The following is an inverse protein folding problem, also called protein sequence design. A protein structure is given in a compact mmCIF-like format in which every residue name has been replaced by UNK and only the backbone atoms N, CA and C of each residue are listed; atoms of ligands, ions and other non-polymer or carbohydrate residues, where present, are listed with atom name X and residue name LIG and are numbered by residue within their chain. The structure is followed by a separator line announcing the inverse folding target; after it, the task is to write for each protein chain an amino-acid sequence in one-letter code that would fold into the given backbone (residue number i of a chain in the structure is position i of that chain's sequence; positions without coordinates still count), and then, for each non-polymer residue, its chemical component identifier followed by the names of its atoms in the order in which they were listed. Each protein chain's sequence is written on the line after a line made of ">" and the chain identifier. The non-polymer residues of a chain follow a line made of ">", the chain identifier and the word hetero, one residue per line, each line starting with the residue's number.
data_IF_605896995976
#
_entry.id   IF_605896995976
#
_cell.length_a   1.000
_cell.length_b   1.000
_cell.length_c   1.000
_cell.angle_alpha   90.00
_cell.angle_beta   90.00
_cell.angle_gamma   90.00
#
_symmetry.space_group_name_H-M   'P 1'
#
loop_
_entity.id
_entity.type
_entity.pdbx_description
1 polymer ?
#
# COMPACT_ATOMS: atom_id res chain seq x y z
N UNK A 1 17.10 33.68 69.85
CA UNK A 1 16.20 32.82 69.45
C UNK A 1 15.24 33.04 67.87
N UNK A 2 15.94 32.57 66.90
CA UNK A 2 15.49 32.85 65.40
C UNK A 2 14.89 31.35 65.03
N UNK A 3 13.72 31.42 64.48
CA UNK A 3 12.85 30.04 64.16
C UNK A 3 13.11 30.05 62.92
N UNK A 4 13.72 29.24 62.08
CA UNK A 4 13.97 28.84 60.89
C UNK A 4 12.53 28.40 60.03
N UNK A 5 11.33 28.89 59.31
CA UNK A 5 10.21 28.13 59.02
C UNK A 5 10.77 27.87 57.79
N UNK A 6 11.05 26.04 57.44
CA UNK A 6 11.14 25.54 56.19
C UNK A 6 9.76 25.63 55.46
N UNK A 7 9.57 26.11 54.54
CA UNK A 7 8.61 25.81 53.55
C UNK A 7 9.22 24.36 52.55
N UNK A 8 8.36 23.62 52.43
CA UNK A 8 8.14 22.35 51.28
C UNK A 8 7.38 22.96 49.94
N UNK A 9 8.03 23.20 49.36
CA UNK A 9 7.49 22.97 47.98
C UNK A 9 6.84 22.09 47.30
N UNK A 10 6.16 21.37 47.64
CA UNK A 10 5.45 19.96 46.63
C UNK A 10 5.20 20.45 44.78
N UNK A 11 6.24 19.82 44.43
CA UNK A 11 6.17 20.42 43.20
C UNK A 11 5.64 18.87 42.40
N UNK A 12 4.00 18.79 42.23
CA UNK A 12 2.78 17.74 41.58
C UNK A 12 3.36 17.69 40.16
N UNK A 13 4.04 16.40 39.75
CA UNK A 13 4.69 16.26 38.34
C UNK A 13 3.10 15.84 37.61
N UNK A 14 2.47 16.65 36.52
CA UNK A 14 1.44 16.00 35.71
C UNK A 14 2.04 15.35 34.81
N UNK A 15 1.91 14.06 34.80
CA UNK A 15 2.55 12.93 34.49
C UNK A 15 1.02 12.87 33.35
N UNK A 16 1.37 13.38 31.97
CA UNK A 16 0.44 13.22 30.88
C UNK A 16 0.34 12.23 30.19
N UNK A 17 -0.31 11.34 30.45
CA UNK A 17 -0.50 9.99 29.75
C UNK A 17 -1.01 9.99 28.67
N UNK A 18 0.00 9.74 27.10
CA UNK A 18 -0.11 9.83 25.35
C UNK A 18 -1.10 8.69 25.63
N UNK A 19 -1.99 8.70 25.87
CA UNK A 19 -3.04 7.67 25.27
C UNK A 19 -2.75 7.13 23.96
N UNK A 20 -1.49 6.38 23.59
CA UNK A 20 -1.28 5.66 22.05
C UNK A 20 -2.57 4.65 22.07
N UNK A 21 -3.17 5.00 21.32
CA UNK A 21 -4.44 4.44 20.54
C UNK A 21 -3.68 3.45 19.59
N UNK A 22 -3.33 2.01 20.35
CA UNK A 22 -3.02 0.99 19.38
C UNK A 22 -4.21 0.58 18.72
N UNK A 23 -3.66 0.82 17.09
CA UNK A 23 -4.96 0.44 16.54
C UNK A 23 -4.73 -1.27 16.44
N UNK A 24 -5.85 -1.66 16.05
CA UNK A 24 -6.91 -2.69 16.03
C UNK A 24 -5.94 -3.69 14.60
N UNK A 25 -5.35 -5.24 15.27
CA UNK A 25 -4.58 -5.79 14.45
C UNK A 25 -5.60 -6.21 12.96
N UNK A 26 -4.46 -6.67 11.77
CA UNK A 26 -5.15 -6.75 10.60
C UNK A 26 -6.81 -7.51 11.18
N UNK A 27 -7.55 -7.47 10.54
CA UNK A 27 -8.92 -8.63 10.47
C UNK A 27 -8.53 -10.15 10.14
N UNK A 28 -9.25 -11.26 10.92
CA UNK A 28 -8.88 -12.31 10.87
C UNK A 28 -9.41 -12.84 9.12
N UNK A 29 -9.82 -12.48 8.65
CA UNK A 29 -10.76 -12.55 7.56
C UNK A 29 -10.01 -11.68 6.14
N UNK A 30 -9.14 -12.43 5.24
CA UNK A 30 -8.42 -11.21 4.58
C UNK A 30 -9.40 -11.43 3.33
N UNK A 31 -10.37 -10.46 2.90
CA UNK A 31 -11.35 -11.05 1.73
C UNK A 31 -10.76 -11.01 0.61
N UNK A 32 -10.02 -10.57 0.33
CA UNK A 32 -9.43 -10.30 -1.08
C UNK A 32 -8.07 -11.61 -1.52
N UNK A 33 -7.58 -11.97 -0.24
CA UNK A 33 -6.82 -12.41 -0.95
C UNK A 33 -6.65 -14.17 -2.04
N UNK A 34 -7.51 -14.50 -2.09
CA UNK A 34 -7.90 -15.75 -2.69
C UNK A 34 -7.78 -15.14 -4.52
N UNK A 35 -8.06 -13.75 -4.61
CA UNK A 35 -8.19 -13.20 -6.16
C UNK A 35 -7.27 -12.14 -5.94
N UNK A 36 -6.07 -12.39 -5.32
CA UNK A 36 -4.76 -11.88 -5.31
C UNK A 36 -3.71 -12.21 -6.25
N UNK A 37 -3.05 -11.31 -7.03
CA UNK A 37 -2.17 -11.95 -8.33
C UNK A 37 -1.14 -12.96 -8.07
N UNK A 38 -0.94 -13.21 -7.04
CA UNK A 38 0.28 -14.12 -5.96
C UNK A 38 -0.58 -15.51 -6.60
N UNK A 39 -1.72 -15.52 -6.08
CA UNK A 39 -2.78 -16.90 -5.87
C UNK A 39 -3.04 -17.07 -7.23
N UNK A 40 -3.74 -16.38 -8.33
CA UNK A 40 -3.60 -16.46 -9.25
C UNK A 40 -3.06 -16.78 -10.67
N UNK A 41 -1.71 -16.56 -10.33
CA UNK A 41 -0.66 -16.06 -11.45
C UNK A 41 0.70 -17.68 -10.97
N UNK A 42 0.34 -18.99 -10.92
CA UNK A 42 1.26 -19.52 -10.25
C UNK A 42 2.62 -20.07 -11.06
N UNK A 43 3.75 -19.69 -10.18
CA UNK A 43 4.73 -19.67 -11.08
C UNK A 43 5.14 -21.57 -11.54
N UNK A 44 5.51 -21.54 -13.18
CA UNK A 44 6.03 -23.05 -13.44
C UNK A 44 7.16 -23.40 -12.38
N UNK A 45 6.60 -24.29 -12.34
CA UNK A 45 7.87 -25.29 -11.64
C UNK A 45 7.71 -24.84 -10.03
N UNK A 46 7.06 -23.63 -9.59
CA UNK A 46 6.92 -23.15 -7.98
C UNK A 46 8.15 -22.44 -7.43
N UNK A 47 9.01 -21.96 -8.16
CA UNK A 47 10.06 -20.93 -7.58
C UNK A 47 9.82 -19.94 -7.31
N UNK A 48 10.55 -19.78 -5.96
CA UNK A 48 10.14 -18.48 -5.12
C UNK A 48 11.18 -16.99 -5.38
N UNK A 49 10.84 -16.17 -5.01
CA UNK A 49 11.87 -15.19 -4.57
C UNK A 49 11.77 -14.18 -3.61
N UNK A 50 12.57 -14.22 -2.74
CA UNK A 50 12.50 -13.12 -1.69
C UNK A 50 12.50 -12.04 -1.58
N UNK A 51 11.34 -11.34 -1.63
CA UNK A 51 11.21 -9.58 -1.58
C UNK A 51 11.00 -8.89 -0.21
N UNK A 52 11.99 -8.01 -0.35
CA UNK A 52 12.26 -6.89 0.72
C UNK A 52 12.45 -5.82 0.36
N UNK A 53 11.72 -5.03 1.81
CA UNK A 53 12.00 -3.24 1.32
C UNK A 53 13.20 -2.64 2.74
N UNK A 54 13.86 -1.58 2.70
CA UNK A 54 14.32 -0.90 2.86
C UNK A 54 13.62 -0.21 4.12
N UNK A 55 12.69 -0.10 4.11
CA UNK A 55 11.60 1.24 4.99
C UNK A 55 10.82 -0.22 5.71
N UNK A 56 10.30 -1.77 5.58
CA UNK A 56 9.99 -2.02 6.76
C UNK A 56 9.90 -3.38 6.61
N UNK A 57 9.79 -4.43 7.38
CA UNK A 57 10.35 -6.03 7.21
C UNK A 57 8.21 -6.71 7.15
N UNK A 58 8.49 -7.95 6.32
CA UNK A 58 7.33 -8.82 5.99
C UNK A 58 6.42 -8.60 7.83
N UNK A 59 4.88 -8.16 7.03
CA UNK A 59 4.30 -8.36 8.25
C UNK A 59 4.21 -6.79 9.26
N UNK A 60 5.37 -6.20 9.49
CA UNK A 60 6.08 -4.80 9.56
C UNK A 60 5.04 -3.54 9.05
N UNK A 61 4.60 -2.43 9.77
CA UNK A 61 3.82 -1.26 9.56
C UNK A 61 5.02 -0.47 8.87
N UNK A 62 3.74 -0.28 7.59
CA UNK A 62 4.24 0.66 6.21
C UNK A 62 4.62 2.06 6.97
N UNK A 63 5.53 2.92 7.07
CA UNK A 63 5.62 3.98 7.53
C UNK A 63 4.87 4.84 6.44
N UNK A 64 4.37 6.03 7.34
CA UNK A 64 3.43 6.99 6.97
C UNK A 64 3.99 7.99 6.11
N UNK A 65 5.16 8.25 5.75
CA UNK A 65 6.07 8.58 4.91
C UNK A 65 5.80 7.75 2.67
N UNK A 66 5.37 6.72 3.35
CA UNK A 66 5.27 6.22 2.09
C UNK A 66 3.68 6.00 1.74
N UNK A 67 3.06 6.23 2.56
CA UNK A 67 1.36 6.48 2.39
C UNK A 67 0.98 7.96 1.62
N UNK A 68 -0.11 7.44 1.73
CA UNK A 68 -1.08 8.85 1.13
C UNK A 68 -1.61 10.00 1.98
N UNK A 69 -1.10 9.69 3.50
CA UNK A 69 -1.60 10.23 4.57
C UNK A 69 0.01 11.16 4.54
N UNK A 70 0.89 10.79 3.68
CA UNK A 70 2.22 11.83 4.09
C UNK A 70 2.88 12.39 2.80
N UNK A 71 3.94 11.58 2.35
CA UNK A 71 4.61 13.01 0.98
C UNK A 71 4.15 11.44 -0.05
N UNK A 72 3.94 10.04 0.33
CA UNK A 72 3.60 9.26 -0.57
C UNK A 72 4.63 8.81 -1.29
N UNK A 73 5.72 8.60 -0.69
CA UNK A 73 6.91 8.68 -1.15
C UNK A 73 6.95 6.61 -1.50
N UNK A 74 7.78 6.29 -2.46
CA UNK A 74 8.03 4.97 -2.67
C UNK A 74 9.00 4.42 -2.09
N UNK A 75 8.96 2.86 -1.26
CA UNK A 75 9.38 2.04 0.18
C UNK A 75 10.44 1.55 -0.53
N UNK A 76 10.93 1.44 -1.55
CA UNK A 76 11.59 0.70 -1.99
C UNK A 76 11.74 -0.66 -2.01
N UNK A 77 11.92 -1.75 -3.37
CA UNK A 77 11.98 -2.93 -3.18
C UNK A 77 13.16 -3.10 -3.73
N UNK A 78 13.49 -4.71 -2.85
CA UNK A 78 14.65 -5.37 -3.98
C UNK A 78 14.36 -6.98 -3.28
N UNK A 79 14.72 -7.87 -4.62
CA UNK A 79 14.04 -9.36 -5.03
C UNK A 79 15.51 -10.13 -5.33
N UNK A 80 15.55 -10.95 -5.15
CA UNK A 80 16.51 -12.17 -5.22
C UNK A 80 16.17 -12.17 -7.12
N UNK A 81 17.58 -12.88 -7.57
CA UNK A 81 17.37 -13.21 -9.36
C UNK A 81 16.08 -13.62 -9.62
N UNK A 82 15.44 -13.96 -10.43
CA UNK A 82 14.64 -15.33 -11.09
C UNK A 82 15.56 -16.43 -11.59
N UNK A 83 14.85 -17.31 -11.73
CA UNK A 83 15.51 -18.74 -12.24
C UNK A 83 16.37 -18.49 -13.86
N UNK A 84 16.90 -19.14 -13.85
CA UNK A 84 17.65 -19.04 -15.69
C UNK A 84 16.28 -18.95 -16.54
N UNK A 85 16.67 -17.84 -17.72
CA UNK A 85 15.52 -17.76 -19.09
C UNK A 85 14.76 -16.53 -18.01
N UNK A 86 14.90 -15.81 -16.99
CA UNK A 86 14.21 -14.65 -16.62
C UNK A 86 14.41 -13.29 -17.76
N UNK A 87 13.26 -12.59 -18.20
CA UNK A 87 13.66 -11.17 -19.27
C UNK A 87 13.40 -10.64 -18.55
N UNK A 88 12.39 -10.08 -17.62
CA UNK A 88 12.14 -9.48 -17.20
C UNK A 88 11.16 -9.58 -15.03
N UNK A 89 10.81 -8.21 -15.13
CA UNK A 89 10.01 -8.56 -13.70
C UNK A 89 8.69 -7.68 -14.14
N UNK A 90 7.50 -8.44 -13.39
CA UNK A 90 6.41 -7.29 -13.24
C UNK A 90 6.07 -7.21 -11.64
N UNK A 91 5.62 -6.18 -11.40
CA UNK A 91 5.18 -5.79 -9.85
C UNK A 91 3.86 -5.48 -9.79
N UNK A 92 2.78 -6.16 -8.77
CA UNK A 92 1.26 -5.60 -8.62
C UNK A 92 1.15 -5.92 -6.99
N UNK A 93 0.74 -4.36 -6.70
CA UNK A 93 0.59 -4.22 -5.31
C UNK A 93 -0.63 -3.80 -4.81
N UNK A 94 -1.37 -4.96 -3.94
CA UNK A 94 -2.31 -4.86 -4.18
C UNK A 94 -2.94 -4.90 -2.26
N UNK A 95 -4.24 -4.40 -2.08
CA UNK A 95 -4.86 -4.60 -0.50
C UNK A 95 -5.74 -5.09 -0.62
N UNK A 96 -5.78 -6.34 0.46
CA UNK A 96 -6.26 -7.89 0.07
C UNK A 96 -7.54 -7.64 1.45
N UNK A 97 -7.44 -7.04 2.32
CA UNK A 97 -8.12 -6.65 3.30
C UNK A 97 -9.67 -6.01 2.80
N UNK A 98 -9.17 -5.10 1.34
CA UNK A 98 -10.62 -4.21 0.70
C UNK A 98 -11.09 -4.66 -0.50
N UNK A 99 -12.08 -5.20 -1.27
CA UNK A 99 -12.70 -5.33 -2.07
C UNK A 99 -13.05 -4.00 -2.75
N UNK A 100 -13.08 -4.36 -4.41
CA UNK A 100 -13.24 -3.15 -5.31
C UNK A 100 -13.95 -3.89 -6.09
N UNK A 101 -15.26 -3.93 -7.38
CA UNK A 101 -15.30 -4.54 -8.55
C UNK A 101 -14.79 -5.26 -8.48
N UNK A 102 -15.44 -6.79 -7.45
CA UNK A 102 -15.16 -7.99 -7.05
C UNK A 102 -14.00 -8.38 -7.04
N UNK A 103 -13.00 -7.60 -6.98
CA UNK A 103 -11.30 -7.84 -6.47
C UNK A 103 -10.83 -7.34 -5.30
N UNK A 104 -9.41 -7.28 -4.90
CA UNK A 104 -8.67 -6.86 -3.85
C UNK A 104 -8.19 -5.23 -4.81
N UNK A 105 -7.68 -4.36 -3.95
CA UNK A 105 -7.89 -2.93 -4.03
C UNK A 105 -6.55 -2.73 -4.63
N UNK A 106 -6.54 -2.63 -5.79
CA UNK A 106 -5.02 -2.25 -6.85
C UNK A 106 -4.37 -0.88 -6.70
N UNK A 107 -3.17 -1.35 -5.73
CA UNK A 107 -2.59 -0.17 -5.91
C UNK A 107 -1.97 0.68 -6.21
N UNK A 108 -0.59 -0.34 -7.09
CA UNK A 108 0.40 -0.08 -8.29
C UNK A 108 0.52 -0.77 -8.52
N UNK A 109 0.61 -1.40 -10.27
CA UNK A 109 1.32 -2.26 -10.96
C UNK A 109 3.19 -1.27 -12.04
N UNK A 110 3.84 -2.32 -12.15
CA UNK A 110 5.18 -1.54 -13.02
C UNK A 110 5.22 -2.93 -13.69
N UNK A 111 5.56 -3.17 -14.97
CA UNK A 111 5.90 -4.56 -15.56
C UNK A 111 7.40 -4.04 -16.84
N UNK A 112 7.83 -5.17 -17.16
CA UNK A 112 8.99 -5.41 -18.21
C UNK A 112 9.93 -4.64 -17.08
N UNK A 113 10.80 -4.83 -16.12
CA UNK A 113 11.51 -3.89 -14.96
C UNK A 113 12.73 -5.08 -15.25
N UNK A 114 13.66 -4.64 -15.52
CA UNK A 114 15.19 -4.95 -15.69
C UNK A 114 16.09 -4.80 -14.39
N UNK A 115 16.70 -5.83 -13.55
CA UNK A 115 17.07 -5.31 -12.36
C UNK A 115 16.35 -6.53 -11.50
N UNK A 116 16.90 -5.98 -9.88
CA UNK A 116 16.16 -6.84 -8.92
C UNK A 116 15.90 -5.92 -7.78
N UNK A 117 16.30 -4.63 -7.96
CA UNK A 117 16.02 -3.32 -7.07
C UNK A 117 15.19 -2.15 -7.52
N UNK A 118 14.19 -1.51 -6.92
CA UNK A 118 14.07 -0.26 -6.91
C UNK A 118 14.14 0.66 -5.79
N UNK A 119 15.21 1.62 -6.13
CA UNK A 119 15.26 2.49 -4.79
C UNK A 119 13.98 3.26 -3.94
N UNK A 120 14.32 3.02 -3.25
CA UNK A 120 13.50 4.46 -2.12
C UNK A 120 13.05 5.69 -2.35
N UNK A 121 12.57 6.28 -3.00
CA UNK A 121 12.34 7.86 -3.16
C UNK A 121 11.92 7.78 -4.58
N UNK A 122 12.41 6.29 -5.81
CA UNK A 122 12.74 6.90 -6.85
C UNK A 122 11.04 7.57 -7.43
N UNK A 123 11.22 8.68 -8.41
CA UNK A 123 10.53 9.55 -9.38
C UNK A 123 9.68 8.82 -10.28
N UNK A 124 10.77 8.32 -10.94
CA UNK A 124 10.46 7.56 -12.00
C UNK A 124 10.96 5.79 -12.00
N UNK A 125 10.23 5.21 -12.88
CA UNK A 125 11.16 3.40 -12.95
C UNK A 125 12.57 3.69 -13.73
N UNK A 126 13.44 3.26 -13.42
CA UNK A 126 14.62 2.98 -14.38
C UNK A 126 14.69 2.28 -15.43
N UNK A 127 13.55 1.52 -15.55
CA UNK A 127 13.38 0.20 -16.81
C UNK A 127 11.67 0.20 -16.41
N UNK A 128 11.36 -0.39 -17.74
CA UNK A 128 9.64 -0.72 -17.70
C UNK A 128 9.03 0.60 -17.63
N UNK A 129 7.67 -0.35 -17.51
CA UNK A 129 6.55 0.87 -17.75
C UNK A 129 5.98 0.51 -16.65
N UNK A 130 4.99 1.35 -16.22
CA UNK A 130 3.65 1.55 -15.21
C UNK A 130 2.71 1.17 -16.08
N UNK A 131 1.81 0.43 -15.03
CA UNK A 131 0.78 -0.51 -15.20
C UNK A 131 -0.78 0.47 -14.50
N UNK A 132 -1.61 -0.31 -14.64
CA UNK A 132 -2.94 -0.06 -13.99
C UNK A 132 -2.79 0.54 -12.38
N UNK A 133 -3.38 1.31 -11.88
CA UNK A 133 -4.02 0.54 -10.79
C UNK A 133 -5.53 1.42 -10.49
N UNK A 134 -5.97 1.32 -9.02
CA UNK A 134 -7.49 1.92 -8.81
C UNK A 134 -8.44 2.92 -9.87
N UNK A 135 -7.33 3.90 -9.85
CA UNK A 135 -7.45 5.19 -10.39
C UNK A 135 -7.46 5.38 -12.65
N UNK A 136 -6.78 4.10 -13.04
CA UNK A 136 -6.45 3.90 -14.24
C UNK A 136 -4.96 3.47 -14.43
N UNK A 137 -4.83 3.42 -15.69
CA UNK A 137 -3.91 3.45 -16.80
C UNK A 137 -2.27 3.96 -16.56
N UNK A 138 -0.97 3.17 -16.52
CA UNK A 138 -0.23 4.34 -16.24
C UNK A 138 0.27 5.03 -15.25
N UNK A 139 -0.17 4.39 -14.07
CA UNK A 139 0.42 5.56 -12.31
C UNK A 139 0.94 4.93 -12.15
N UNK A 140 1.73 5.86 -11.54
CA UNK A 140 2.56 6.09 -10.44
C UNK A 140 2.95 5.32 -9.04
N UNK A 141 3.41 5.27 -8.08
CA UNK A 141 3.03 4.44 -7.11
C UNK A 141 1.73 5.32 -6.12
N UNK A 142 0.73 4.58 -5.88
CA UNK A 142 -0.02 4.73 -5.07
C UNK A 142 0.10 4.42 -3.67
N UNK A 143 0.27 4.39 -2.57
CA UNK A 143 0.63 4.31 -1.49
C UNK A 143 -0.45 3.70 -0.82
N UNK A 144 -0.43 2.93 0.21
CA UNK A 144 -1.84 2.88 1.56
C UNK A 144 -2.72 4.32 1.90
N UNK A 145 -3.77 4.13 1.92
CA UNK A 145 -4.81 5.04 2.77
C UNK A 145 -5.86 4.03 3.10
N UNK A 146 -5.20 3.83 4.45
CA UNK A 146 -6.07 2.45 4.96
C UNK A 146 -7.14 3.16 5.87
N UNK A 147 -8.36 2.47 5.80
CA UNK A 147 -9.62 4.10 6.63
C UNK A 147 -8.78 3.48 8.06
N UNK A 148 -9.84 4.55 9.20
CA UNK A 148 -10.12 3.80 10.31
C UNK A 148 -10.70 2.35 10.84
N UNK A 149 -9.77 1.97 11.59
CA UNK A 149 -10.26 0.31 12.04
C UNK A 149 -9.34 -0.67 11.88
N UNK A 150 -9.06 -2.17 11.24
CA UNK A 150 -8.00 -2.77 11.36
C UNK A 150 -6.77 -2.42 10.75
N UNK A 151 -5.85 -3.20 10.30
CA UNK A 151 -5.00 -2.82 9.60
C UNK A 151 -5.30 -3.44 8.06
N UNK A 152 -4.98 -3.26 7.41
CA UNK A 152 -4.96 -3.64 6.14
C UNK A 152 -3.64 -4.31 5.70
N UNK A 153 -3.64 -5.55 4.62
CA UNK A 153 -2.78 -6.00 4.60
C UNK A 153 -2.19 -5.51 2.94
N UNK A 154 -1.10 -4.96 2.34
CA UNK A 154 -0.88 -4.37 1.21
C UNK A 154 0.17 -5.00 0.80
N UNK A 155 0.33 -6.14 -0.56
CA UNK A 155 0.77 -7.22 -0.80
C UNK A 155 1.69 -7.09 -1.91
N UNK A 156 2.98 -6.49 -1.92
CA UNK A 156 3.97 -5.84 -2.93
C UNK A 156 4.56 -7.53 -3.72
N UNK A 157 3.76 -7.49 -4.46
CA UNK A 157 3.78 -9.37 -5.02
C UNK A 157 5.16 -8.49 -6.47
N UNK A 158 5.75 -9.66 -6.69
CA UNK A 158 7.14 -9.86 -7.43
C UNK A 158 6.76 -10.82 -8.38
N UNK A 159 6.69 -10.98 -9.75
CA UNK A 159 6.62 -12.13 -11.13
C UNK A 159 7.92 -11.99 -11.49
N UNK A 160 8.82 -12.80 -11.45
CA UNK A 160 10.02 -12.81 -12.81
C UNK A 160 9.07 -13.87 -13.80
N UNK A 161 9.78 -13.34 -15.26
CA UNK A 161 8.78 -13.29 -16.27
C UNK A 161 9.94 -13.93 -17.45
N UNK A 162 9.32 -14.70 -18.10
CA UNK A 162 10.36 -15.16 -19.87
C UNK A 162 10.03 -14.65 -20.80
N UNK A 163 9.52 -13.21 -21.07
CA UNK A 163 8.95 -12.61 -22.07
C UNK A 163 9.18 -11.21 -21.10
N UNK A 164 9.36 -10.35 -22.20
CA UNK A 164 9.02 -9.00 -22.19
C UNK A 164 7.06 -8.83 -22.81
N UNK A 165 6.28 -8.35 -21.92
CA UNK A 165 5.12 -8.14 -21.80
C UNK A 165 4.65 -6.93 -22.89
N UNK A 166 4.02 -7.00 -23.81
CA UNK A 166 3.33 -6.10 -24.97
C UNK A 166 2.87 -4.83 -24.60
N UNK A 167 3.10 -3.23 -24.49
CA UNK A 167 3.11 -2.38 -23.94
C UNK A 167 1.39 -2.05 -23.59
N UNK A 168 0.57 -2.95 -24.01
CA UNK A 168 -0.85 -2.86 -24.05
C UNK A 168 -1.30 -3.65 -23.28
N UNK A 169 -0.38 -4.46 -22.83
CA UNK A 169 -0.84 -5.36 -21.33
C UNK A 169 -0.86 -4.51 -20.30
N UNK A 170 -0.41 -3.13 -20.06
CA UNK A 170 -0.75 -2.23 -18.98
C UNK A 170 -1.68 -1.23 -18.74
N UNK A 171 -2.90 -1.33 -19.98
CA UNK A 171 -4.17 -1.04 -19.93
C UNK A 171 -4.84 -1.23 -18.43
N UNK A 172 -4.78 -2.71 -18.70
CA UNK A 172 -5.93 -2.53 -17.12
C UNK A 172 -5.23 -4.12 -16.89
N UNK A 173 -6.05 -4.21 -15.54
CA UNK A 173 -5.31 -5.22 -14.31
C UNK A 173 -5.46 -6.74 -15.24
N UNK A 174 -6.76 -6.85 -16.09
CA UNK A 174 -7.31 -8.15 -16.54
C UNK A 174 -5.97 -7.95 -17.78
N UNK A 175 -5.73 -7.10 -18.58
CA UNK A 175 -5.03 -7.10 -19.53
C UNK A 175 -3.65 -7.62 -18.67
N UNK A 176 -3.46 -6.91 -18.05
CA UNK A 176 -1.84 -7.55 -16.96
C UNK A 176 -1.70 -8.71 -16.93
N UNK A 177 -3.03 -9.58 -16.12
CA UNK A 177 -3.06 -10.58 -15.79
C UNK A 177 -2.66 -11.67 -16.77
N UNK A 178 -3.46 -11.24 -17.72
CA UNK A 178 -3.76 -12.57 -19.07
C UNK A 178 -2.68 -12.18 -20.05
N UNK A 179 -1.63 -11.13 -20.04
CA UNK A 179 -0.23 -11.26 -20.75
C UNK A 179 0.61 -12.03 -19.80
N UNK A 180 0.65 -12.10 -18.38
CA UNK A 180 1.77 -12.33 -17.36
C UNK A 180 1.29 -14.01 -17.39
N UNK A 181 0.02 -14.21 -17.64
CA UNK A 181 -0.64 -16.35 -17.41
C UNK A 181 0.29 -16.67 -18.23
N UNK A 182 0.92 -18.17 -17.80
CA UNK A 182 2.21 -18.96 -18.20
C UNK A 182 3.34 -18.58 -18.60
N UNK A 183 3.55 -16.99 -18.38
CA UNK A 183 4.75 -16.63 -17.80
C UNK A 183 5.55 -16.26 -16.85
N UNK A 184 5.07 -16.75 -15.66
CA UNK A 184 5.90 -16.42 -14.27
C UNK A 184 7.14 -17.70 -14.24
N UNK A 185 7.71 -17.49 -14.01
CA UNK A 185 9.10 -18.48 -13.88
C UNK A 185 9.60 -18.66 -12.07
N UNK A 186 9.17 -17.69 -11.70
CA UNK A 186 8.78 -17.60 -9.99
C UNK A 186 8.11 -16.32 -9.99
N UNK A 187 7.92 -15.94 -8.75
CA UNK A 187 6.77 -15.19 -7.62
C UNK A 187 7.31 -15.18 -6.27
N UNK A 188 7.42 -14.26 -5.93
CA UNK A 188 7.40 -14.02 -4.50
C UNK A 188 7.03 -12.63 -3.40
N UNK A 189 6.52 -12.52 -2.47
CA UNK A 189 6.31 -11.25 -2.14
C UNK A 189 6.50 -10.50 -0.66
N UNK A 190 6.53 -9.51 -0.78
CA UNK A 190 6.46 -8.73 0.81
C UNK A 190 4.95 -8.11 1.13
N UNK A 191 4.73 -8.83 2.16
CA UNK A 191 3.50 -8.05 3.14
C UNK A 191 3.83 -6.56 3.84
N UNK A 192 3.04 -5.20 3.72
CA UNK A 192 3.10 -4.54 4.77
C UNK A 192 2.06 -4.22 5.38
N UNK A 193 1.77 -3.65 6.51
CA UNK A 193 0.53 -3.27 7.18
C UNK A 193 0.05 -1.73 7.26
N UNK A 194 -0.82 -1.33 6.73
CA UNK A 194 -1.17 0.03 6.70
C UNK A 194 -2.22 0.25 7.55
N UNK A 195 -2.27 1.59 8.01
CA UNK A 195 -2.93 1.59 8.80
C UNK A 195 -3.54 3.37 9.01
N UNK A 196 -4.85 4.29 9.51
CA UNK A 196 -4.84 5.53 9.85
C UNK A 196 -3.50 6.08 10.31
N UNK A 197 -3.18 7.34 9.48
CA UNK A 197 -2.61 8.21 10.64
C UNK A 197 -3.33 8.70 11.57
N UNK A 198 -3.00 8.75 12.77
CA UNK A 198 -3.86 9.71 13.95
C UNK A 198 -3.53 10.64 13.89
N UNK A 199 -2.71 11.63 13.16
CA UNK A 199 -2.33 12.80 12.91
C UNK A 199 -3.04 13.19 11.90
N UNK A 200 -3.63 12.57 10.75
CA UNK A 200 -4.29 12.73 9.37
C UNK A 200 -5.52 13.53 9.72
N UNK A 201 -5.83 14.64 9.12
CA UNK A 201 -7.11 15.20 9.23
C UNK A 201 -8.46 14.32 8.36
N UNK A 202 -9.26 14.82 9.26
CA UNK A 202 -10.68 13.74 9.14
C UNK A 202 -10.61 13.68 7.57
N UNK A 203 -11.40 12.67 7.53
CA UNK A 203 -11.99 12.66 5.63
C UNK A 203 -12.53 14.16 5.53
N UNK A 204 -12.38 14.68 4.36
CA UNK A 204 -13.29 16.02 4.21
C UNK A 204 -14.56 15.11 3.77
N UNK A 205 -15.73 15.32 4.45
CA UNK A 205 -17.03 14.96 4.23
C UNK A 205 -17.01 15.06 2.80
N UNK A 206 -17.40 13.79 2.07
CA UNK A 206 -17.99 13.91 0.73
C UNK A 206 -19.26 14.74 0.82
N UNK A 207 -19.48 15.96 0.28
CA UNK A 207 -20.50 17.03 0.46
C UNK A 207 -21.54 16.78 0.45
N UNK A 208 -22.25 16.47 1.40
CA UNK A 208 -23.75 16.55 1.61
C UNK A 208 -24.21 18.30 0.77
N UNK A 209 -25.18 17.86 -0.56
CA UNK A 209 -25.48 18.98 -0.58
C UNK A 209 -25.62 20.10 0.18
N UNK A 210 -25.57 21.55 0.32
CA UNK A 210 -26.13 22.34 1.86
C UNK A 210 -27.45 22.10 1.67
N UNK A 211 -28.25 22.27 2.81
CA UNK A 211 -29.58 21.82 3.10
C UNK A 211 -29.84 23.22 2.50
N UNK A 212 -31.26 23.01 1.26
CA UNK A 212 -31.68 23.33 0.74
C UNK A 212 -32.27 24.52 1.21
N UNK A 213 -31.98 26.03 0.57
CA UNK A 213 -32.40 27.12 0.96
C UNK A 213 -33.97 27.34 0.75
N UNK A 214 -34.62 27.00 1.41
CA UNK A 214 -36.71 27.07 1.37
C UNK A 214 -36.42 28.45 0.53
N UNK A 215 -37.54 28.21 -1.02
CA UNK A 215 -38.06 28.85 -0.94
C UNK A 215 -38.67 29.87 -0.51
N UNK A 216 -38.67 31.59 -0.65
CA UNK A 216 -39.36 32.66 -0.24
C UNK A 216 -40.87 31.88 -0.36
N UNK A 217 -41.83 32.24 0.60
CA UNK A 217 -43.17 32.13 0.42
C UNK A 217 -43.66 32.75 -0.78
N UNK A 218 -44.75 32.63 -1.51
CA UNK A 218 -45.35 33.38 -2.56
C UNK A 218 -45.99 34.42 -1.74
N UNK A 219 -45.75 36.01 -2.04
CA UNK A 219 -46.17 36.78 -1.37
C UNK A 219 -47.71 37.37 -1.85
N UNK A 220 -48.45 37.24 -0.83
CA UNK A 220 -50.08 38.09 -0.85
C UNK A 220 -49.94 39.80 -1.42
#
# INVERSE_FOLDING_TARGET
>A
MRRCTIQTVCAAALLAAASAFAQAPPSENEVGLSASALLTLPAKGGAKLTVTSPAFKHMGDIPFANTQYQTNTFPGLEWTPGPAGTKAYAIIMQDTDGMIRGGPILHWTAFNITGTKLDAGMSALPSGTYGPNMRGAAQPYMGPRTPAGPKHRYHFQVFAVDTQLPADAGATIESLTAALKDHVLASGELVGLGQVDPNAPPPARRGGAPPGGGAPPPGQ
#
